data_IF_185095328258
#
_entry.id   IF_185095328258
#
_cell.length_a   1.000
_cell.length_b   1.000
_cell.length_c   1.000
_cell.angle_alpha   90.00
_cell.angle_beta   90.00
_cell.angle_gamma   90.00
#
_symmetry.space_group_name_H-M   'P 1'
#
loop_
_entity.id
_entity.type
_entity.pdbx_description
1 polymer ?
#
# COMPACT_ATOMS: atom_id res chain seq x y z
N UNK A 1 33.56 -9.87 32.86
CA UNK A 1 33.75 -11.00 32.88
C UNK A 1 33.08 -11.73 34.56
N UNK A 2 31.93 -12.32 34.06
CA UNK A 2 31.57 -12.89 35.63
C UNK A 2 32.51 -13.53 36.17
N UNK A 3 33.03 -13.50 37.49
CA UNK A 3 33.49 -14.68 38.25
C UNK A 3 33.04 -16.01 38.17
N UNK A 4 33.65 -16.83 38.35
CA UNK A 4 33.35 -18.12 37.99
C UNK A 4 32.99 -18.69 39.49
N UNK A 5 33.38 -17.76 40.43
CA UNK A 5 32.82 -18.12 41.87
C UNK A 5 30.79 -17.75 42.23
N UNK A 6 30.81 -16.53 41.58
CA UNK A 6 29.56 -16.19 41.57
C UNK A 6 28.29 -16.79 41.14
N UNK A 7 28.71 -17.76 40.11
CA UNK A 7 28.37 -18.62 38.96
C UNK A 7 28.34 -19.81 39.45
N UNK A 8 28.99 -20.76 40.19
CA UNK A 8 29.44 -21.63 41.10
C UNK A 8 28.36 -21.44 42.38
N UNK A 9 28.14 -20.12 42.93
CA UNK A 9 27.17 -20.23 43.95
C UNK A 9 25.77 -19.97 43.36
N UNK A 10 25.66 -19.30 42.09
CA UNK A 10 24.27 -19.24 41.83
C UNK A 10 23.62 -20.82 41.57
N UNK A 11 24.03 -21.49 41.01
CA UNK A 11 24.00 -23.04 40.51
C UNK A 11 23.74 -23.82 42.39
N UNK A 12 24.62 -23.57 43.01
CA UNK A 12 24.41 -24.08 44.17
C UNK A 12 23.01 -23.81 44.79
N UNK A 13 22.74 -21.75 44.71
CA UNK A 13 21.29 -21.87 45.34
C UNK A 13 20.18 -22.39 44.52
N UNK A 14 20.41 -22.51 43.00
CA UNK A 14 19.15 -23.00 42.41
C UNK A 14 19.19 -24.53 42.44
N UNK A 15 20.28 -25.63 43.39
CA UNK A 15 19.51 -26.90 43.56
C UNK A 15 19.27 -26.73 45.23
N UNK A 16 19.42 -25.68 46.09
CA UNK A 16 18.39 -25.56 47.08
C UNK A 16 17.37 -24.85 47.53
N UNK A 17 16.70 -24.90 46.34
CA UNK A 17 14.97 -24.07 45.64
C UNK A 17 14.34 -24.94 45.90
N UNK A 18 13.58 -24.85 47.39
CA UNK A 18 12.69 -25.73 47.53
C UNK A 18 11.59 -25.91 46.32
N UNK A 19 10.96 -27.22 45.84
CA UNK A 19 10.16 -27.83 44.37
C UNK A 19 8.98 -26.29 44.42
N UNK A 20 8.47 -26.06 43.23
CA UNK A 20 7.37 -25.73 43.63
C UNK A 20 6.20 -25.84 44.11
N UNK A 21 5.67 -25.26 45.19
CA UNK A 21 4.16 -25.44 45.97
C UNK A 21 3.15 -25.81 44.92
N UNK A 22 2.43 -26.33 45.16
CA UNK A 22 0.69 -26.38 44.27
C UNK A 22 0.19 -25.11 44.17
N UNK A 23 0.11 -24.11 44.86
CA UNK A 23 0.29 -22.94 44.42
C UNK A 23 0.56 -21.90 43.65
N UNK A 24 2.00 -22.35 43.28
CA UNK A 24 2.76 -22.10 42.68
C UNK A 24 2.55 -22.49 40.90
N UNK A 25 2.55 -23.58 41.08
CA UNK A 25 1.53 -24.46 40.12
C UNK A 25 0.74 -23.73 39.28
N UNK A 26 -0.54 -23.62 40.43
CA UNK A 26 -2.02 -22.97 40.02
C UNK A 26 -1.52 -21.78 39.55
N UNK A 27 -0.92 -20.98 40.28
CA UNK A 27 -0.37 -19.41 39.79
C UNK A 27 0.17 -19.47 38.41
N UNK A 28 1.19 -20.55 38.23
CA UNK A 28 1.79 -20.56 36.55
C UNK A 28 0.57 -20.74 35.89
N UNK A 29 -0.33 -22.05 36.03
CA UNK A 29 -1.60 -22.61 35.31
C UNK A 29 -2.02 -21.44 35.04
N UNK A 30 -2.44 -20.64 35.84
CA UNK A 30 -3.48 -19.23 35.49
C UNK A 30 -2.96 -18.28 34.71
N UNK A 31 -1.31 -18.37 34.89
CA UNK A 31 -0.65 -17.00 34.03
C UNK A 31 -0.79 -17.56 32.36
N UNK A 32 -0.78 -19.16 32.27
CA UNK A 32 -0.31 -19.89 30.51
C UNK A 32 -2.00 -19.57 30.23
N UNK A 33 -2.34 -20.12 31.16
CA UNK A 33 -3.86 -19.94 30.66
C UNK A 33 -4.66 -18.85 30.18
N UNK A 34 -4.21 -17.52 30.82
CA UNK A 34 -4.20 -16.49 30.22
C UNK A 34 -3.23 -15.43 29.76
N UNK A 35 -1.94 -15.57 28.66
CA UNK A 35 -1.33 -15.15 28.09
C UNK A 35 -1.55 -13.47 27.60
N UNK A 36 -1.21 -12.46 28.48
CA UNK A 36 -1.73 -11.06 28.14
C UNK A 36 -0.80 -10.54 27.22
N UNK A 37 0.07 -11.56 26.74
CA UNK A 37 1.00 -11.24 25.82
C UNK A 37 0.29 -11.36 24.21
N UNK A 38 -0.78 -12.42 24.44
CA UNK A 38 -0.76 -13.21 23.10
C UNK A 38 -2.51 -12.44 22.60
N UNK A 39 -3.27 -11.26 23.45
CA UNK A 39 -4.65 -10.60 23.04
C UNK A 39 -4.35 -10.00 22.54
N UNK A 40 -3.41 -8.84 21.82
CA UNK A 40 -2.99 -7.76 20.79
C UNK A 40 -2.54 -8.56 19.76
N UNK A 41 -2.33 -9.47 19.55
CA UNK A 41 -2.06 -10.15 17.96
C UNK A 41 -3.51 -10.85 17.64
N UNK A 42 -4.78 -11.10 17.72
CA UNK A 42 -5.82 -11.01 17.33
C UNK A 42 -7.27 -9.64 16.67
N UNK A 43 -6.42 -8.84 17.16
CA UNK A 43 -7.15 -7.72 17.76
C UNK A 43 -6.48 -6.34 16.18
N UNK A 44 -5.34 -6.09 16.22
CA UNK A 44 -4.67 -5.83 15.29
C UNK A 44 -3.89 -6.14 14.10
N UNK A 45 -4.00 -5.44 12.72
CA UNK A 45 -3.09 -5.92 11.79
C UNK A 45 -1.30 -6.13 12.39
N UNK A 46 -1.13 -7.15 11.27
CA UNK A 46 0.47 -6.57 11.75
C UNK A 46 1.17 -5.51 11.63
N UNK A 47 0.74 -4.53 10.89
CA UNK A 47 1.17 -3.26 10.42
C UNK A 47 1.07 -2.53 11.40
N UNK A 48 -0.63 -2.39 12.10
CA UNK A 48 -0.69 -1.88 13.18
C UNK A 48 -0.19 -1.87 14.34
N UNK A 49 0.42 -2.89 14.40
CA UNK A 49 1.68 -3.52 15.57
C UNK A 49 2.39 -2.61 15.38
N UNK A 50 3.52 -3.10 14.62
CA UNK A 50 4.84 -2.44 14.18
C UNK A 50 4.83 -0.80 13.82
N UNK A 51 3.86 0.22 13.82
CA UNK A 51 3.86 1.49 13.93
C UNK A 51 3.47 2.10 15.38
N UNK A 52 3.97 2.97 15.33
CA UNK A 52 3.99 4.23 16.23
C UNK A 52 2.78 4.50 16.62
N UNK A 53 2.05 4.66 17.65
CA UNK A 53 0.77 5.39 17.73
C UNK A 53 0.25 6.51 17.42
N UNK A 54 1.00 7.39 17.27
CA UNK A 54 0.86 8.52 16.50
C UNK A 54 0.79 8.35 14.96
N UNK A 55 1.13 7.29 14.27
CA UNK A 55 0.40 7.03 12.97
C UNK A 55 -1.06 6.58 12.66
N UNK A 56 -1.49 5.81 13.66
CA UNK A 56 -2.84 6.03 13.66
C UNK A 56 -3.90 6.75 14.41
N UNK A 57 -3.38 7.63 15.06
CA UNK A 57 -4.04 8.81 15.78
C UNK A 57 -4.27 9.84 14.65
N UNK A 58 -4.08 9.61 13.42
CA UNK A 58 -4.64 10.82 12.58
C UNK A 58 -5.78 10.47 11.52
N UNK A 59 -6.71 10.79 11.31
CA UNK A 59 -7.96 11.21 10.53
C UNK A 59 -7.76 11.57 9.37
N UNK A 60 -7.65 11.43 8.13
CA UNK A 60 -8.02 12.63 7.16
C UNK A 60 -9.43 12.30 6.71
N UNK A 61 -9.64 14.13 7.00
CA UNK A 61 -10.84 14.45 6.61
C UNK A 61 -10.11 14.86 5.24
N UNK A 62 -11.20 14.68 4.28
CA UNK A 62 -11.56 14.60 2.66
C UNK A 62 -10.08 15.15 2.55
N UNK A 63 -9.94 13.83 2.05
CA UNK A 63 -8.50 13.78 0.64
C UNK A 63 -8.75 14.61 -0.86
N UNK A 64 -7.75 15.74 -0.53
CA UNK A 64 -8.43 16.63 -2.16
C UNK A 64 -6.93 16.12 -2.79
N UNK A 65 -7.49 14.62 -4.34
CA UNK A 65 -6.66 14.60 -5.22
C UNK A 65 -6.21 15.87 -5.98
N UNK A 66 -6.41 16.57 -5.94
CA UNK A 66 -6.14 17.64 -7.08
C UNK A 66 -4.98 18.38 -6.86
N UNK A 67 -4.41 18.41 -5.69
CA UNK A 67 -2.87 18.78 -5.50
C UNK A 67 -1.87 17.94 -4.85
N UNK A 68 -2.18 16.47 -5.42
CA UNK A 68 -1.37 15.60 -6.03
C UNK A 68 -0.24 16.09 -6.66
N UNK A 69 0.74 15.45 -6.82
CA UNK A 69 1.77 15.02 -8.07
C UNK A 69 1.13 13.52 -8.81
N UNK A 70 1.80 13.26 -9.98
CA UNK A 70 1.33 12.68 -10.88
C UNK A 70 1.39 11.36 -10.39
N UNK A 71 2.85 11.25 -9.98
CA UNK A 71 3.19 9.86 -9.14
C UNK A 71 2.69 9.18 -8.20
N UNK A 72 2.02 10.25 -7.49
CA UNK A 72 0.86 9.99 -6.39
C UNK A 72 -0.42 9.62 -6.99
N UNK A 73 -0.74 9.89 -8.08
CA UNK A 73 -1.86 9.69 -8.54
C UNK A 73 -2.03 8.49 -9.09
N UNK A 74 -0.55 8.15 -9.90
CA UNK A 74 -0.54 6.98 -10.39
C UNK A 74 -0.12 5.65 -9.52
N UNK A 75 0.37 6.03 -8.31
CA UNK A 75 0.31 5.38 -7.34
C UNK A 75 -1.15 4.98 -7.00
N UNK A 76 -1.79 5.49 -6.96
CA UNK A 76 -3.42 5.80 -6.51
C UNK A 76 -3.85 4.27 -7.23
N UNK A 77 -3.98 4.85 -8.56
CA UNK A 77 -4.56 4.56 -9.67
C UNK A 77 -4.14 2.70 -9.68
N UNK A 78 -2.86 2.34 -9.46
CA UNK A 78 -2.61 1.00 -9.75
C UNK A 78 -2.47 -0.13 -8.04
N UNK A 79 -2.25 0.59 -7.03
CA UNK A 79 -2.39 0.21 -5.97
C UNK A 79 -3.83 0.11 -4.99
N UNK A 80 -4.98 0.99 -5.48
CA UNK A 80 -6.32 1.28 -5.18
C UNK A 80 -7.20 0.74 -6.02
N UNK A 81 -7.11 -0.61 -6.55
CA UNK A 81 -8.11 -0.81 -7.74
C UNK A 81 -9.39 -0.93 -7.11
N UNK A 82 -10.82 -0.77 -7.99
CA UNK A 82 -12.35 -0.55 -7.83
C UNK A 82 -12.61 0.13 -6.28
N UNK A 83 -11.77 1.13 -6.48
CA UNK A 83 -12.14 2.49 -5.50
C UNK A 83 -12.14 3.83 -5.91
N UNK A 84 -13.17 4.43 -5.24
CA UNK A 84 -13.47 5.66 -5.40
C UNK A 84 -12.39 6.59 -5.97
N UNK A 85 -11.09 6.55 -5.28
CA UNK A 85 -9.77 7.25 -5.40
C UNK A 85 -9.28 6.96 -6.22
N UNK A 86 -9.15 6.01 -7.47
CA UNK A 86 -9.05 5.41 -8.16
C UNK A 86 -9.51 5.87 -9.54
N UNK A 87 -10.84 6.63 -9.37
CA UNK A 87 -11.98 7.05 -10.30
C UNK A 87 -11.38 8.67 -9.97
N UNK A 88 -11.15 9.07 -9.47
CA UNK A 88 -10.51 10.24 -8.74
C UNK A 88 -9.53 10.33 -9.18
N UNK A 89 -8.07 9.71 -8.97
CA UNK A 89 -6.79 9.59 -9.39
C UNK A 89 -6.76 9.49 -10.93
N UNK A 90 -7.26 8.91 -11.58
CA UNK A 90 -7.51 8.42 -13.00
C UNK A 90 -8.24 10.21 -13.62
N UNK A 91 -9.10 10.59 -13.29
CA UNK A 91 -10.01 11.83 -13.74
C UNK A 91 -9.13 13.09 -13.69
N UNK A 92 -7.86 13.16 -12.56
CA UNK A 92 -7.55 14.05 -12.28
C UNK A 92 -5.90 13.94 -13.47
N UNK A 93 -5.61 12.52 -13.76
CA UNK A 93 -4.38 12.22 -14.68
C UNK A 93 -4.73 12.85 -15.81
N UNK A 94 -6.32 12.63 -16.16
CA UNK A 94 -7.00 13.32 -17.49
C UNK A 94 -7.01 14.54 -17.86
N UNK A 95 -7.63 15.51 -17.07
CA UNK A 95 -6.73 16.68 -16.64
C UNK A 95 -5.99 17.03 -16.49
N UNK A 96 -4.82 16.57 -16.10
CA UNK A 96 -3.23 17.03 -16.12
C UNK A 96 -2.51 16.57 -17.80
N UNK A 97 -3.57 16.29 -18.57
CA UNK A 97 -2.96 16.35 -20.10
C UNK A 97 -2.56 14.75 -20.26
N UNK A 98 -2.55 13.34 -19.31
CA UNK A 98 -2.52 11.82 -19.96
C UNK A 98 -3.97 11.94 -20.43
N UNK A 99 -3.46 10.83 -21.37
CA UNK A 99 -4.45 9.95 -21.78
C UNK A 99 -4.72 8.09 -21.41
N UNK A 100 -5.19 7.62 -20.65
CA UNK A 100 -5.25 6.01 -20.33
C UNK A 100 -5.28 5.23 -22.14
N UNK A 101 -4.13 4.75 -22.56
CA UNK A 101 -4.36 3.87 -23.62
C UNK A 101 -4.76 2.10 -23.53
N UNK A 102 -5.95 1.58 -23.57
CA UNK A 102 -6.46 0.66 -23.42
C UNK A 102 -5.24 -0.67 -24.73
N UNK A 103 -5.02 -0.10 -25.25
CA UNK A 103 -3.92 -0.89 -26.32
C UNK A 103 -2.60 -1.33 -25.03
N UNK A 104 -2.33 -0.15 -24.33
CA UNK A 104 -0.98 -0.01 -23.92
C UNK A 104 -0.87 -0.58 -22.68
N UNK A 105 -2.24 -0.38 -22.26
CA UNK A 105 -2.69 -0.73 -20.80
C UNK A 105 -1.61 0.23 -19.66
N UNK A 106 -1.90 1.39 -20.19
CA UNK A 106 -0.93 2.59 -19.03
C UNK A 106 -1.33 3.96 -19.78
N UNK A 107 -0.84 4.83 -19.19
CA UNK A 107 -1.00 6.36 -19.17
C UNK A 107 0.11 6.84 -20.12
N UNK A 108 -0.47 7.28 -21.03
CA UNK A 108 0.65 8.20 -22.01
C UNK A 108 0.30 9.38 -22.76
N UNK A 109 1.29 10.36 -22.63
CA UNK A 109 1.32 11.76 -22.59
C UNK A 109 1.54 12.32 -24.10
N UNK A 110 1.23 13.21 -24.54
CA UNK A 110 1.74 13.42 -26.39
C UNK A 110 1.84 15.09 -26.00
N UNK A 111 3.10 15.35 -26.49
CA UNK A 111 2.95 16.73 -26.87
C UNK A 111 2.53 17.30 -27.87
N UNK A 112 2.29 16.20 -28.91
CA UNK A 112 1.80 16.51 -30.46
C UNK A 112 0.23 16.36 -30.14
N UNK A 113 -0.56 17.27 -31.15
CA UNK A 113 -2.14 16.52 -31.48
C UNK A 113 -2.61 15.23 -31.48
N UNK A 114 -3.83 14.83 -30.81
CA UNK A 114 -3.92 13.35 -31.11
C UNK A 114 -4.57 12.82 -32.10
N UNK A 115 -3.99 13.07 -33.43
CA UNK A 115 -4.63 13.04 -34.86
C UNK A 115 -4.58 11.33 -35.42
N UNK A 116 -5.09 11.04 -35.76
CA UNK A 116 -4.74 9.78 -36.90
C UNK A 116 -4.20 10.03 -38.42
N UNK A 117 -2.80 10.11 -38.17
CA UNK A 117 -2.56 10.63 -39.36
C UNK A 117 -1.18 8.90 -39.84
N UNK A 118 -0.98 7.92 -39.55
CA UNK A 118 -0.32 6.91 -39.61
C UNK A 118 0.81 7.37 -39.61
N UNK A 119 1.51 8.19 -38.86
CA UNK A 119 2.77 8.47 -38.65
C UNK A 119 3.34 7.86 -37.38
N UNK A 120 4.79 7.74 -37.19
CA UNK A 120 5.69 7.28 -35.67
C UNK A 120 5.66 8.23 -35.25
N UNK A 121 5.43 8.21 -33.97
CA UNK A 121 5.44 9.33 -33.24
C UNK A 121 6.37 8.69 -31.78
N UNK A 122 6.66 9.70 -31.52
CA UNK A 122 7.99 9.26 -29.72
C UNK A 122 6.79 9.85 -28.99
N UNK A 123 5.96 8.89 -27.75
CA UNK A 123 4.89 9.32 -26.53
C UNK A 123 5.56 8.84 -25.36
N UNK A 124 5.65 9.64 -24.31
CA UNK A 124 5.69 9.15 -23.51
C UNK A 124 4.96 8.25 -22.61
N UNK A 125 5.19 7.14 -21.87
CA UNK A 125 4.28 6.15 -21.51
C UNK A 125 4.89 5.71 -19.94
N UNK A 126 3.97 6.02 -18.79
CA UNK A 126 4.49 5.46 -17.64
C UNK A 126 3.97 4.46 -17.75
N UNK A 127 5.47 3.65 -17.06
CA UNK A 127 5.50 2.26 -17.00
C UNK A 127 5.76 2.00 -15.36
N UNK A 128 4.25 1.22 -14.76
CA UNK A 128 4.39 0.90 -13.56
C UNK A 128 4.83 -0.38 -13.08
N UNK A 129 5.38 -0.74 -13.53
CA UNK A 129 6.63 -1.85 -13.26
C UNK A 129 8.03 -1.28 -12.85
N UNK A 130 8.89 -0.31 -14.06
CA UNK A 130 9.36 0.35 -13.31
C UNK A 130 8.93 1.88 -12.72
N UNK A 131 8.24 1.86 -12.26
CA UNK A 131 7.75 3.23 -11.88
C UNK A 131 8.61 4.54 -12.23
N UNK A 132 8.79 4.35 -13.84
CA UNK A 132 9.27 5.23 -14.56
C UNK A 132 8.64 5.76 -16.04
N UNK A 133 8.54 7.17 -16.39
CA UNK A 133 8.23 8.08 -17.67
C UNK A 133 9.45 7.42 -18.68
N UNK A 134 8.92 6.24 -19.74
CA UNK A 134 9.79 6.11 -20.48
C UNK A 134 9.12 6.42 -21.85
N UNK A 135 10.33 7.06 -23.00
CA UNK A 135 9.84 7.29 -23.90
C UNK A 135 9.66 5.94 -24.93
N UNK A 136 8.29 6.10 -25.81
CA UNK A 136 8.28 4.58 -26.80
C UNK A 136 7.86 5.37 -28.24
N UNK A 137 7.83 4.65 -29.43
CA UNK A 137 7.64 4.68 -30.72
C UNK A 137 6.22 4.17 -30.85
N UNK A 138 5.63 4.86 -31.51
CA UNK A 138 3.88 4.37 -31.33
C UNK A 138 3.84 4.70 -33.09
N UNK A 139 2.59 4.40 -33.68
CA UNK A 139 1.97 4.55 -34.79
C UNK A 139 0.94 4.79 -34.46
N UNK A 140 0.29 6.46 -35.18
CA UNK A 140 -1.13 7.12 -34.17
C UNK A 140 -2.15 6.62 -35.63
N UNK A 141 -2.30 5.24 -35.81
CA UNK A 141 -3.51 4.89 -36.37
C UNK A 141 -5.04 5.31 -35.75
N UNK A 142 -6.01 4.85 -36.53
CA UNK A 142 -7.41 5.59 -35.75
C UNK A 142 -7.90 4.53 -35.00
N UNK A 143 -7.07 3.21 -35.25
CA UNK A 143 -7.33 1.97 -33.83
C UNK A 143 -7.09 2.62 -32.73
N UNK A 144 -5.50 2.88 -32.80
CA UNK A 144 -4.55 3.31 -31.52
C UNK A 144 -5.49 4.52 -30.95
N UNK A 145 -5.92 5.52 -31.78
CA UNK A 145 -6.32 6.63 -31.37
C UNK A 145 -7.93 6.62 -30.68
N UNK A 146 -8.76 5.28 -31.23
CA UNK A 146 -10.16 5.26 -30.81
C UNK A 146 -9.58 4.45 -29.42
N UNK A 147 -8.94 3.79 -29.20
CA UNK A 147 -8.09 3.17 -27.71
C UNK A 147 -8.27 3.98 -26.66
N UNK A 148 -8.02 5.60 -26.72
CA UNK A 148 -7.84 6.46 -25.97
C UNK A 148 -9.13 6.96 -25.12
N UNK A 149 -8.86 6.45 -23.59
CA UNK A 149 -10.22 6.82 -22.97
C UNK A 149 -10.27 8.47 -22.51
N UNK A 150 -11.15 8.95 -22.03
CA UNK A 150 -11.53 9.99 -22.10
C UNK A 150 -12.21 10.47 -20.27
N UNK A 151 -12.46 11.39 -19.91
CA UNK A 151 -13.13 11.51 -18.32
C UNK A 151 -14.00 10.40 -17.96
N UNK A 152 -14.10 9.91 -17.10
CA UNK A 152 -15.13 8.92 -16.46
C UNK A 152 -15.99 9.18 -15.20
N UNK A 153 -17.26 9.84 -15.48
CA UNK A 153 -18.35 9.60 -14.47
C UNK A 153 -18.11 8.59 -13.79
N UNK A 154 -18.44 8.55 -12.32
CA UNK A 154 -18.32 7.83 -11.43
C UNK A 154 -19.95 7.78 -11.72
N UNK A 155 -20.90 6.54 -12.10
CA UNK A 155 -22.04 6.95 -11.36
C UNK A 155 -21.51 5.63 -10.61
N UNK A 156 -22.77 5.95 -9.64
CA UNK A 156 -23.01 4.77 -8.45
C UNK A 156 -24.88 4.61 -9.07
N UNK A 157 -24.72 2.95 -9.31
CA UNK A 157 -26.43 2.64 -9.32
C UNK A 157 -25.97 2.82 -7.71
N UNK A 158 -27.40 3.99 -7.34
CA UNK A 158 -28.46 3.54 -6.03
C UNK A 158 -28.92 2.50 -6.70
N UNK A 159 -28.03 1.13 -5.78
CA UNK A 159 -28.75 0.28 -5.13
C UNK A 159 -30.17 0.06 -4.44
N UNK A 160 -31.45 -0.25 -4.53
CA UNK A 160 -32.62 0.47 -3.95
C UNK A 160 -32.17 -0.31 -2.30
#
# INVERSE_FOLDING_TARGET
MKNIEDELKALRDSENKPPPTLADLENIAKKISNPDYCKDIKVKSFVTRLLPECYSAFTFNNLDVKNFHEETLFFIFYALPESELQVKAYNELIIKGFAFSKTLNAFVFFADPKIADNKKRSILVFDPFLWEKVYRETVFDEKFISTLEHLVECKYDEEP
#
